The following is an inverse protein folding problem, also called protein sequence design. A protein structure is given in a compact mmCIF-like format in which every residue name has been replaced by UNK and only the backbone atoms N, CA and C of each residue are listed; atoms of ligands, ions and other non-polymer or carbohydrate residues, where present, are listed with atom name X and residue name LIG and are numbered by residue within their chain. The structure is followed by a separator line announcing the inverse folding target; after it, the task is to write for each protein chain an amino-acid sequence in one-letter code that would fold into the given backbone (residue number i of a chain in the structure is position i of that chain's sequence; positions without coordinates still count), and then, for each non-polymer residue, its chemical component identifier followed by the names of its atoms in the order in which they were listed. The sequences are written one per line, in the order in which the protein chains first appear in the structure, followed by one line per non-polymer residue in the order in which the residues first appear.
data_IF_500454749776
#
_entry.id   IF_500454749776
#
_cell.length_a   1.000
_cell.length_b   1.000
_cell.length_c   1.000
_cell.angle_alpha   90.00
_cell.angle_beta   90.00
_cell.angle_gamma   90.00
#
_symmetry.space_group_name_H-M   'P 1'
#
loop_
_entity.id
_entity.type
_entity.pdbx_description
1 polymer ?
#
# COMPACT_ATOMS: atom_id res chain seq x y z
N UNK A 1 22.06 16.69 34.44
CA UNK A 1 21.86 17.05 33.78
C UNK A 1 21.63 16.17 32.40
N UNK A 2 20.46 15.25 32.10
CA UNK A 2 20.40 14.61 30.82
C UNK A 2 20.54 15.71 30.20
N UNK A 3 21.65 15.36 28.80
CA UNK A 3 21.19 16.32 27.60
C UNK A 3 20.09 15.47 27.00
N UNK A 4 19.06 16.60 26.54
CA UNK A 4 17.47 16.56 26.11
C UNK A 4 18.59 16.14 24.03
N UNK A 5 18.30 14.73 24.13
CA UNK A 5 18.21 14.77 22.56
C UNK A 5 17.68 15.04 21.57
N UNK A 6 17.90 15.81 20.63
CA UNK A 6 17.45 16.85 19.99
C UNK A 6 16.60 15.70 18.50
N UNK A 7 15.38 15.94 18.70
CA UNK A 7 14.21 15.14 18.09
C UNK A 7 14.32 15.83 16.60
N UNK A 8 14.77 14.79 15.78
CA UNK A 8 14.80 15.80 14.40
C UNK A 8 13.46 15.42 13.38
N UNK A 9 12.74 16.35 12.84
CA UNK A 9 12.00 15.88 12.39
C UNK A 9 11.96 15.47 11.13
N UNK A 10 10.89 14.51 10.42
CA UNK A 10 10.93 14.73 8.69
C UNK A 10 10.70 15.78 7.99
N UNK A 11 11.49 16.35 7.29
CA UNK A 11 11.01 17.72 6.39
C UNK A 11 9.65 18.20 5.72
N UNK A 12 9.30 16.65 5.03
CA UNK A 12 7.51 16.69 4.87
C UNK A 12 6.96 17.19 5.76
N UNK A 13 6.79 17.06 6.90
CA UNK A 13 6.05 17.64 7.95
C UNK A 13 5.35 18.91 8.21
N UNK A 14 6.87 20.03 7.77
CA UNK A 14 6.87 21.65 8.03
C UNK A 14 6.31 21.74 6.44
N UNK A 15 6.13 21.20 5.35
CA UNK A 15 5.98 21.06 4.11
C UNK A 15 4.34 21.05 3.68
N UNK A 16 3.89 20.18 4.48
CA UNK A 16 2.11 19.27 4.77
C UNK A 16 1.71 20.54 5.66
N UNK A 17 2.39 20.82 6.62
CA UNK A 17 1.94 22.24 7.51
C UNK A 17 1.71 23.72 7.07
N UNK A 18 2.50 24.07 6.50
CA UNK A 18 2.19 24.68 5.11
C UNK A 18 1.66 24.62 3.90
N UNK A 19 1.53 23.09 3.18
CA UNK A 19 0.29 23.22 2.30
C UNK A 19 -0.76 23.17 2.59
N UNK A 20 -1.26 22.83 3.84
CA UNK A 20 -2.66 23.02 4.18
C UNK A 20 -3.03 24.41 4.99
N UNK A 21 -2.34 25.05 4.91
CA UNK A 21 -2.61 26.73 5.11
C UNK A 21 -2.48 27.57 3.90
N UNK A 22 -2.27 26.51 2.43
CA UNK A 22 -2.96 26.82 1.16
C UNK A 22 -1.69 28.50 1.20
N UNK A 23 -0.52 28.64 2.00
CA UNK A 23 0.59 29.18 1.77
C UNK A 23 1.49 29.02 1.10
N UNK A 24 1.84 30.16 0.11
CA UNK A 24 3.21 29.99 -0.83
C UNK A 24 4.56 29.74 0.53
N UNK A 25 5.61 29.47 -0.34
CA UNK A 25 6.80 29.53 0.56
C UNK A 25 7.37 30.59 1.18
N UNK A 26 7.00 31.94 -0.13
CA UNK A 26 7.51 32.94 0.06
C UNK A 26 6.41 33.72 1.23
N UNK A 27 5.51 33.80 1.44
CA UNK A 27 4.31 33.63 2.65
C UNK A 27 4.27 33.10 4.06
N UNK A 28 4.64 31.53 3.60
CA UNK A 28 5.01 30.73 4.73
C UNK A 28 5.99 31.28 5.86
N UNK A 29 7.45 31.82 4.66
CA UNK A 29 8.73 31.79 5.18
C UNK A 29 8.42 33.14 6.29
N UNK A 30 8.24 34.57 5.64
CA UNK A 30 7.39 35.59 6.29
C UNK A 30 6.66 35.55 7.46
N UNK A 31 5.55 34.81 7.35
CA UNK A 31 4.62 34.53 8.38
C UNK A 31 5.17 33.66 9.70
N UNK A 32 6.22 32.53 9.43
CA UNK A 32 6.80 32.10 10.59
C UNK A 32 7.94 32.94 11.10
N UNK A 33 8.58 34.27 10.53
CA UNK A 33 10.09 34.90 10.88
C UNK A 33 11.40 33.77 10.68
N UNK A 34 11.19 33.43 9.49
CA UNK A 34 12.12 33.18 8.93
C UNK A 34 12.50 33.15 7.37
N UNK A 35 13.66 33.22 7.48
CA UNK A 35 14.28 33.19 6.04
C UNK A 35 13.41 31.83 4.60
N UNK A 36 12.95 32.31 3.25
CA UNK A 36 13.17 31.63 2.52
C UNK A 36 13.92 30.58 2.16
N UNK A 37 15.09 30.71 2.37
CA UNK A 37 16.03 30.06 2.23
C UNK A 37 16.13 28.97 3.18
N UNK A 38 16.14 29.40 4.61
CA UNK A 38 15.91 28.34 5.76
C UNK A 38 14.71 27.47 5.40
N UNK A 39 13.66 27.92 5.19
CA UNK A 39 12.39 27.48 5.01
C UNK A 39 12.75 26.30 3.59
N UNK A 40 13.38 26.60 2.64
CA UNK A 40 13.55 25.59 1.37
C UNK A 40 14.69 24.85 2.13
N UNK A 41 15.42 24.51 2.79
CA UNK A 41 16.44 23.81 3.47
C UNK A 41 15.78 23.22 4.50
N UNK A 42 15.15 23.11 5.65
CA UNK A 42 14.20 22.39 5.87
C UNK A 42 13.52 21.45 4.86
N UNK A 43 12.40 22.24 4.22
CA UNK A 43 11.03 21.02 3.45
C UNK A 43 12.35 20.27 2.56
N UNK A 44 13.47 20.40 2.44
CA UNK A 44 14.40 19.76 1.40
C UNK A 44 15.09 18.37 1.58
N UNK A 45 15.31 18.81 3.85
CA UNK A 45 16.37 17.98 4.20
C UNK A 45 17.39 18.44 4.40
N UNK A 46 17.92 19.59 3.83
CA UNK A 46 18.92 19.94 3.88
C UNK A 46 19.31 20.65 5.05
N UNK A 47 18.68 21.06 5.95
CA UNK A 47 19.07 21.37 7.25
C UNK A 47 17.87 20.64 8.30
N UNK A 48 18.35 19.75 9.42
CA UNK A 48 17.19 19.06 10.39
C UNK A 48 16.69 20.48 10.57
N UNK A 49 15.46 19.74 11.04
CA UNK A 49 14.54 20.71 11.60
C UNK A 49 14.09 19.65 12.87
N UNK A 50 14.10 20.69 14.31
CA UNK A 50 14.51 19.94 15.24
C UNK A 50 12.64 19.85 15.80
N UNK A 51 11.98 19.20 16.92
CA UNK A 51 10.92 19.42 17.40
C UNK A 51 10.57 21.12 18.08
N UNK A 52 11.36 21.38 18.52
CA UNK A 52 11.70 22.60 19.27
C UNK A 52 11.29 23.59 18.79
N UNK A 53 12.12 23.57 17.28
CA UNK A 53 12.11 24.99 15.92
C UNK A 53 10.94 24.80 15.38
N UNK A 54 10.45 23.05 15.35
CA UNK A 54 9.11 22.90 14.27
C UNK A 54 7.44 23.74 15.47
N UNK A 55 7.80 23.18 16.70
CA UNK A 55 6.79 24.38 17.82
C UNK A 55 7.33 25.74 17.78
N UNK A 56 7.92 26.09 17.98
CA UNK A 56 8.42 27.86 17.41
C UNK A 56 7.71 28.08 16.61
N UNK A 57 7.84 27.27 15.07
CA UNK A 57 7.21 28.28 13.95
C UNK A 57 5.86 27.82 14.23
N UNK A 58 4.88 26.73 14.63
CA UNK A 58 3.90 26.21 14.71
C UNK A 58 2.98 27.26 15.54
N UNK A 59 3.84 28.16 16.70
CA UNK A 59 3.06 28.77 17.30
C UNK A 59 2.86 30.06 16.97
N UNK A 60 3.33 30.87 16.04
CA UNK A 60 3.14 32.11 15.24
C UNK A 60 1.86 31.66 13.98
N UNK A 61 1.40 30.59 14.02
CA UNK A 61 0.18 30.45 13.16
C UNK A 61 -0.60 30.13 13.93
N UNK A 62 -1.99 30.56 13.94
CA UNK A 62 -3.08 30.38 14.14
C UNK A 62 -4.04 29.02 14.07
N UNK A 63 -4.65 28.28 14.76
CA UNK A 63 -5.47 26.86 14.26
C UNK A 63 -6.04 27.07 13.17
N UNK A 64 -5.86 25.90 12.18
CA UNK A 64 -7.17 25.90 10.97
C UNK A 64 -8.28 25.95 12.00
N UNK A 65 -8.97 26.86 11.54
CA UNK A 65 -10.28 26.84 11.69
C UNK A 65 -10.73 26.46 10.33
N UNK A 66 -11.47 25.26 10.53
CA UNK A 66 -11.66 24.12 9.53
C UNK A 66 -10.79 23.51 8.54
N UNK A 67 -10.22 22.71 8.59
CA UNK A 67 -9.76 21.49 7.49
C UNK A 67 -11.24 20.50 7.31
N UNK A 68 -11.69 20.68 6.27
CA UNK A 68 -13.10 20.00 6.09
C UNK A 68 -12.80 18.35 5.31
N UNK A 69 -12.03 18.34 5.49
CA UNK A 69 -11.26 16.89 5.38
C UNK A 69 -10.29 16.00 5.95
N UNK A 70 -11.23 15.31 7.36
CA UNK A 70 -11.09 14.50 8.34
C UNK A 70 -9.58 13.52 8.10
N UNK A 71 -10.01 13.19 6.71
CA UNK A 71 -9.26 11.82 5.82
C UNK A 71 -8.07 11.99 4.80
N UNK A 72 -7.00 11.78 4.80
CA UNK A 72 -5.47 12.15 3.92
C UNK A 72 -5.19 10.72 3.28
N UNK A 73 -6.03 10.72 1.87
CA UNK A 73 -5.69 9.34 1.35
C UNK A 73 -4.51 9.23 0.44
N UNK A 74 -3.47 8.07 1.04
CA UNK A 74 -1.84 7.86 -0.16
C UNK A 74 -1.95 6.56 -0.57
N UNK A 75 -1.42 6.32 -1.37
CA UNK A 75 -0.91 5.29 -2.25
C UNK A 75 0.61 4.68 -0.91
N UNK A 76 0.05 3.57 -0.51
CA UNK A 76 1.11 2.86 1.02
C UNK A 76 2.15 2.11 0.26
N UNK A 77 1.61 1.10 -0.73
CA UNK A 77 2.51 -0.07 -1.41
C UNK A 77 1.69 -0.26 -2.89
N UNK A 78 2.99 -0.17 -3.55
CA UNK A 78 2.87 -0.44 -5.21
C UNK A 78 3.52 -1.45 -5.63
N UNK A 79 3.12 -2.59 -6.10
CA UNK A 79 3.99 -3.75 -6.95
C UNK A 79 3.22 -3.83 -7.90
N UNK A 80 3.87 -3.60 -9.12
CA UNK A 80 3.96 -4.13 -11.13
C UNK A 80 4.89 -4.69 -11.07
N UNK A 81 4.17 -5.45 -12.51
CA UNK A 81 4.67 -6.59 -13.26
C UNK A 81 5.26 -5.85 -14.44
N UNK A 82 6.00 -5.85 -15.48
CA UNK A 82 5.96 -5.57 -16.83
C UNK A 82 6.40 -6.76 -17.11
N UNK A 83 6.10 -7.20 -18.40
CA UNK A 83 6.95 -8.40 -18.80
C UNK A 83 7.88 -8.10 -20.10
N UNK A 84 8.09 -6.98 -20.75
CA UNK A 84 8.91 -6.54 -21.73
C UNK A 84 10.19 -5.57 -21.70
N UNK A 85 10.56 -5.77 -20.52
CA UNK A 85 11.37 -4.49 -20.76
C UNK A 85 13.01 -4.95 -20.90
N UNK A 86 13.21 -4.50 -22.19
CA UNK A 86 14.98 -4.21 -22.78
C UNK A 86 15.85 -3.32 -22.42
N UNK A 87 15.29 -2.59 -21.92
CA UNK A 87 16.11 -1.18 -21.82
C UNK A 87 15.44 -0.69 -20.17
N UNK A 88 16.09 -0.89 -19.17
CA UNK A 88 16.22 -0.64 -17.35
C UNK A 88 16.40 0.67 -17.60
N UNK A 89 17.38 1.08 -18.10
CA UNK A 89 18.15 2.48 -18.41
C UNK A 89 16.66 3.82 -18.56
N UNK A 90 16.45 3.28 -20.20
CA UNK A 90 15.46 3.75 -20.81
C UNK A 90 14.14 3.99 -19.99
N UNK A 91 13.29 2.56 -19.12
CA UNK A 91 12.49 2.59 -17.93
C UNK A 91 12.84 3.66 -16.86
N UNK A 92 13.52 3.63 -16.34
CA UNK A 92 13.91 4.59 -15.16
C UNK A 92 14.31 5.73 -15.38
N UNK A 93 14.63 5.83 -16.86
CA UNK A 93 14.62 7.43 -17.26
C UNK A 93 12.78 8.43 -17.31
N UNK A 94 12.49 7.49 -18.12
CA UNK A 94 10.97 7.93 -18.53
C UNK A 94 10.29 7.47 -17.58
N UNK A 95 10.27 6.78 -16.74
CA UNK A 95 8.77 6.35 -15.92
C UNK A 95 9.08 6.62 -14.26
N UNK A 96 10.48 5.98 -13.69
CA UNK A 96 11.08 6.81 -12.20
C UNK A 96 11.20 8.04 -12.48
N UNK A 97 12.08 8.71 -13.61
CA UNK A 97 12.51 9.88 -13.46
C UNK A 97 13.68 10.10 -12.77
N UNK A 98 14.51 8.67 -12.85
CA UNK A 98 15.81 8.73 -12.30
C UNK A 98 16.53 8.36 -13.07
N UNK A 99 17.98 8.03 -12.74
CA UNK A 99 19.22 8.20 -13.39
C UNK A 99 19.24 6.26 -13.16
N UNK A 100 19.43 5.78 -13.62
CA UNK A 100 19.76 4.21 -13.74
C UNK A 100 20.95 3.71 -12.84
N UNK A 101 22.24 4.76 -13.51
CA UNK A 101 23.40 4.68 -12.52
C UNK A 101 23.44 4.63 -10.72
N UNK A 102 22.11 5.18 -10.01
CA UNK A 102 21.89 5.52 -8.91
C UNK A 102 21.48 4.35 -8.27
N UNK A 103 20.91 3.66 -8.89
CA UNK A 103 20.53 2.09 -8.59
C UNK A 103 21.72 1.23 -8.21
N UNK A 104 21.84 0.37 -7.38
CA UNK A 104 23.05 -0.60 -6.45
C UNK A 104 22.41 -2.19 -7.01
N UNK A 105 23.52 -2.60 -7.40
CA UNK A 105 22.92 -4.02 -7.79
C UNK A 105 23.31 -5.45 -6.73
N UNK A 106 22.18 -5.84 -6.47
CA UNK A 106 21.85 -6.89 -5.19
C UNK A 106 21.45 -8.77 -6.14
N UNK A 107 22.02 -9.77 -5.53
CA UNK A 107 21.22 -11.03 -5.29
C UNK A 107 20.07 -11.42 -4.80
N UNK A 108 19.17 -11.57 -5.37
CA UNK A 108 17.90 -11.89 -4.98
C UNK A 108 17.34 -13.20 -5.36
N UNK A 109 16.41 -13.81 -3.89
CA UNK A 109 15.51 -15.09 -4.18
C UNK A 109 14.16 -14.84 -3.82
N UNK A 110 13.72 -13.27 -4.11
CA UNK A 110 12.34 -12.86 -3.87
C UNK A 110 11.72 -13.45 -5.08
N UNK A 111 10.20 -13.76 -4.87
CA UNK A 111 9.42 -13.76 -6.17
C UNK A 111 10.18 -14.76 -6.98
N UNK A 112 10.86 -15.28 -7.35
CA UNK A 112 11.22 -15.95 -8.21
C UNK A 112 12.38 -15.38 -9.13
N UNK A 113 12.85 -13.93 -8.70
CA UNK A 113 13.72 -13.06 -9.39
C UNK A 113 15.12 -13.54 -8.81
N UNK A 114 16.44 -13.69 -9.55
CA UNK A 114 17.88 -13.82 -8.89
C UNK A 114 18.76 -12.85 -9.27
N UNK A 115 18.10 -11.39 -9.82
CA UNK A 115 18.50 -10.36 -9.45
C UNK A 115 17.29 -9.05 -8.74
N UNK A 116 18.07 -8.48 -7.77
CA UNK A 116 17.60 -6.58 -7.69
C UNK A 116 18.42 -5.73 -7.96
N UNK A 117 17.93 -4.46 -8.19
CA UNK A 117 18.06 -3.43 -8.42
C UNK A 117 17.84 -2.36 -7.26
N UNK A 118 18.12 -1.70 -6.36
CA UNK A 118 17.93 -0.87 -5.09
C UNK A 118 18.82 0.41 -5.41
N UNK A 119 17.66 1.63 -5.29
CA UNK A 119 17.83 2.94 -4.70
C UNK A 119 16.68 3.50 -3.49
N UNK A 120 17.15 3.34 -2.40
CA UNK A 120 16.55 3.63 -1.10
C UNK A 120 15.56 2.56 -1.13
N UNK A 121 14.19 3.00 -0.88
CA UNK A 121 13.23 1.86 -1.02
C UNK A 121 12.56 1.76 -2.25
N UNK A 122 12.82 2.13 -3.73
CA UNK A 122 12.42 1.80 -5.08
C UNK A 122 13.15 0.66 -5.48
N UNK A 123 12.78 -0.53 -5.49
CA UNK A 123 13.23 -1.81 -5.71
C UNK A 123 12.44 -2.36 -7.31
N UNK A 124 13.72 -2.80 -8.14
CA UNK A 124 13.18 -3.38 -9.59
C UNK A 124 14.43 -4.67 -9.38
N UNK A 125 12.96 -5.86 -9.42
CA UNK A 125 13.58 -7.21 -9.43
C UNK A 125 13.39 -7.61 -11.30
N UNK A 126 14.51 -7.94 -11.75
CA UNK A 126 14.89 -8.91 -12.71
C UNK A 126 15.52 -9.78 -13.07
N UNK A 127 16.13 -10.40 -13.81
CA UNK A 127 16.85 -11.85 -14.11
C UNK A 127 18.21 -11.84 -14.61
N UNK A 128 19.27 -12.08 -14.14
CA UNK A 128 20.58 -11.64 -14.41
C UNK A 128 21.03 -12.24 -15.93
N UNK A 129 20.90 -13.60 -16.71
CA UNK A 129 20.52 -14.14 -17.91
C UNK A 129 19.62 -13.76 -18.46
N UNK A 130 18.16 -12.80 -18.78
CA UNK A 130 17.40 -12.22 -19.22
C UNK A 130 17.98 -12.08 -20.64
N UNK A 131 18.98 -12.24 -21.13
CA UNK A 131 19.74 -11.47 -22.37
C UNK A 131 20.34 -13.34 -23.20
N UNK A 132 20.23 -14.30 -22.20
CA UNK A 132 20.22 -15.34 -22.96
C UNK A 132 18.63 -16.14 -22.91
N UNK A 133 17.80 -16.15 -22.02
CA UNK A 133 16.63 -16.94 -21.32
C UNK A 133 15.62 -15.94 -22.23
N UNK A 134 15.71 -14.77 -22.46
CA UNK A 134 14.55 -13.94 -23.57
C UNK A 134 13.67 -13.46 -22.38
N UNK A 135 14.25 -14.04 -21.17
CA UNK A 135 13.06 -13.29 -19.99
C UNK A 135 13.53 -11.57 -19.16
N UNK A 136 12.86 -10.85 -19.93
CA UNK A 136 12.44 -9.65 -20.53
C UNK A 136 11.79 -9.27 -18.76
N UNK A 137 10.85 -9.90 -17.65
CA UNK A 137 10.09 -9.49 -16.98
C UNK A 137 11.11 -8.47 -15.63
N UNK A 138 9.87 -7.78 -15.60
CA UNK A 138 10.50 -7.15 -14.08
C UNK A 138 9.33 -6.63 -13.41
N UNK A 139 9.56 -6.70 -12.14
CA UNK A 139 8.71 -6.09 -11.06
C UNK A 139 9.11 -5.15 -10.41
N UNK A 140 8.82 -3.75 -10.48
CA UNK A 140 9.14 -2.66 -9.49
C UNK A 140 8.08 -3.11 -8.45
N UNK A 141 8.82 -2.84 -7.35
CA UNK A 141 8.02 -2.82 -5.96
C UNK A 141 8.51 -1.24 -5.08
N UNK A 142 7.42 -1.05 -4.66
CA UNK A 142 7.82 0.39 -3.84
C UNK A 142 7.08 0.08 -2.40
N UNK A 143 7.58 0.14 -1.16
CA UNK A 143 6.99 0.07 0.01
C UNK A 143 6.45 1.27 0.33
N UNK A 144 6.25 1.76 2.06
CA UNK A 144 5.66 3.16 2.64
C UNK A 144 6.13 4.17 1.95
N UNK A 145 7.67 3.92 2.50
CA UNK A 145 8.82 4.83 2.32
C UNK A 145 9.37 5.09 0.72
N UNK A 146 9.19 4.07 -0.05
CA UNK A 146 9.39 3.86 -1.31
C UNK A 146 8.15 4.66 -2.09
N UNK A 147 6.88 4.45 -2.09
CA UNK A 147 5.74 5.44 -2.37
C UNK A 147 5.98 6.99 -1.92
N UNK A 148 6.52 7.00 -0.63
CA UNK A 148 6.63 8.71 -0.60
C UNK A 148 8.38 9.13 -0.97
N UNK A 149 9.33 8.30 -1.12
CA UNK A 149 10.35 8.56 -2.09
C UNK A 149 9.63 8.81 -3.94
N UNK A 150 8.95 8.25 -4.49
CA UNK A 150 8.30 8.69 -5.70
C UNK A 150 7.68 9.81 -5.94
N UNK A 151 6.33 10.25 -4.22
CA UNK A 151 5.50 10.91 -4.38
C UNK A 151 6.77 12.86 -4.90
N UNK A 152 7.71 12.42 -3.61
CA UNK A 152 9.05 13.51 -4.07
C UNK A 152 9.03 13.90 -5.55
N UNK A 153 9.82 12.69 -6.27
CA UNK A 153 10.30 12.79 -7.54
C UNK A 153 9.23 13.27 -8.23
N UNK A 154 8.33 12.83 -7.94
CA UNK A 154 6.44 13.01 -8.61
C UNK A 154 6.45 14.88 -8.73
N UNK A 155 6.38 15.24 -7.32
CA UNK A 155 6.21 16.40 -7.11
C UNK A 155 6.93 17.81 -7.58
N UNK A 156 8.49 16.97 -8.11
CA UNK A 156 9.80 18.01 -8.54
C UNK A 156 9.32 17.94 -10.07
N UNK A 157 9.03 16.59 -10.46
CA UNK A 157 8.26 16.86 -11.82
C UNK A 157 7.19 17.52 -12.71
N UNK A 158 6.46 17.86 -11.33
CA UNK A 158 4.79 17.92 -11.50
C UNK A 158 3.91 17.08 -11.85
N UNK A 159 4.25 15.52 -11.56
CA UNK A 159 3.19 14.86 -11.85
C UNK A 159 2.96 14.14 -10.82
N UNK A 160 1.94 13.32 -10.96
CA UNK A 160 0.86 12.51 -10.21
C UNK A 160 1.18 10.59 -10.00
N UNK A 161 0.21 10.25 -9.57
CA UNK A 161 0.39 8.60 -9.23
C UNK A 161 -0.73 8.24 -10.54
N UNK A 162 -2.21 9.60 -10.87
CA UNK A 162 -2.47 8.95 -12.02
C UNK A 162 -1.78 9.13 -13.41
N UNK A 163 -1.21 9.78 -13.72
CA UNK A 163 0.11 10.11 -14.92
C UNK A 163 0.75 9.38 -14.82
N UNK A 164 1.56 8.87 -13.94
CA UNK A 164 2.16 7.30 -13.20
C UNK A 164 1.72 6.63 -13.86
N UNK A 165 0.69 5.78 -13.39
CA UNK A 165 -0.26 4.98 -13.96
C UNK A 165 -0.48 4.94 -15.54
N UNK A 166 -0.93 6.39 -15.82
CA UNK A 166 -1.77 6.50 -16.85
C UNK A 166 -0.10 6.27 -18.22
N UNK A 167 0.81 6.68 -17.69
CA UNK A 167 1.68 6.58 -18.76
C UNK A 167 2.94 5.00 -19.21
N UNK A 168 2.50 4.40 -17.99
CA UNK A 168 2.78 2.70 -17.67
C UNK A 168 1.81 2.20 -18.79
N UNK A 169 0.32 2.40 -18.70
CA UNK A 169 -0.71 1.79 -19.27
C UNK A 169 -0.55 1.79 -20.60
N UNK A 170 -0.30 2.78 -21.03
CA UNK A 170 -0.21 3.74 -22.85
C UNK A 170 0.82 2.79 -23.17
N UNK A 171 2.16 2.74 -22.28
CA UNK A 171 3.53 2.22 -22.90
C UNK A 171 3.51 0.73 -23.11
N UNK A 172 2.62 -0.05 -21.95
CA UNK A 172 2.42 -1.70 -22.15
C UNK A 172 1.20 -2.07 -22.27
N UNK A 173 0.30 -1.81 -22.08
CA UNK A 173 -0.75 -2.19 -22.35
C UNK A 173 -1.20 -3.32 -21.46
N UNK A 174 -1.62 -4.36 -21.59
CA UNK A 174 -1.64 -5.39 -21.37
C UNK A 174 -0.42 -6.34 -20.74
N UNK A 175 0.74 -5.89 -20.49
CA UNK A 175 1.86 -6.44 -20.40
C UNK A 175 2.38 -5.59 -19.12
N UNK A 176 1.28 -4.51 -18.43
CA UNK A 176 1.57 -4.29 -17.32
C UNK A 176 0.24 -4.70 -16.57
N UNK A 177 0.74 -5.78 -15.32
CA UNK A 177 0.06 -5.96 -14.19
C UNK A 177 0.26 -5.47 -13.06
N UNK A 178 -0.60 -4.52 -12.16
CA UNK A 178 -0.37 -4.49 -10.97
C UNK A 178 -0.69 -5.49 -9.95
N UNK A 179 0.01 -5.93 -9.19
CA UNK A 179 0.35 -7.26 -8.68
C UNK A 179 -0.03 -7.20 -6.95
N UNK A 180 0.19 -6.24 -6.68
CA UNK A 180 -0.34 -5.73 -5.39
C UNK A 180 -0.02 -3.91 -5.23
N UNK A 181 -1.54 -3.61 -4.62
CA UNK A 181 -1.58 -1.80 -4.19
C UNK A 181 -2.01 -1.85 -2.60
N UNK A 182 -1.00 -1.09 -1.80
CA UNK A 182 -1.80 -0.69 -0.83
C UNK A 182 -2.26 0.57 -0.69
N UNK A 183 -3.77 1.11 -0.11
CA UNK A 183 -4.00 2.47 0.26
C UNK A 183 -3.81 2.48 1.48
N UNK A 184 -3.56 3.74 2.41
CA UNK A 184 -3.77 4.24 3.62
C UNK A 184 -4.73 5.32 3.69
N UNK A 185 -5.74 5.20 4.68
CA UNK A 185 -6.48 6.27 4.85
C UNK A 185 -6.25 6.83 6.06
N UNK A 186 -5.50 7.80 6.44
CA UNK A 186 -4.94 8.78 7.54
C UNK A 186 -6.47 9.16 7.92
N UNK A 187 -6.67 8.73 9.62
CA UNK A 187 -7.66 10.27 9.89
C UNK A 187 -6.78 11.38 10.71
N UNK A 188 -7.09 12.61 10.71
CA UNK A 188 -6.27 13.60 10.97
C UNK A 188 -7.02 14.03 12.21
N UNK A 189 -6.31 14.33 13.32
CA UNK A 189 -6.53 14.56 14.47
C UNK A 189 -6.52 16.16 14.44
N UNK A 190 -7.65 16.74 14.95
CA UNK A 190 -8.41 18.01 14.58
C UNK A 190 -8.19 19.17 15.97
N UNK A 191 -7.56 18.47 17.14
CA UNK A 191 -7.15 19.35 18.34
C UNK A 191 -7.95 18.10 19.65
N UNK A 192 -7.03 19.00 20.25
CA UNK A 192 -7.05 18.18 21.94
C UNK A 192 -8.38 18.11 22.59
N UNK A 193 -9.04 19.06 22.61
CA UNK A 193 -10.59 18.66 23.01
C UNK A 193 -11.48 17.85 22.75
N UNK A 194 -11.14 17.34 21.02
CA UNK A 194 -12.01 16.65 20.25
C UNK A 194 -11.90 15.06 20.97
N UNK A 195 -11.17 14.32 21.27
CA UNK A 195 -10.75 12.94 21.61
C UNK A 195 -12.53 12.09 21.88
N UNK A 196 -13.37 12.48 21.91
CA UNK A 196 -14.65 12.52 22.20
C UNK A 196 -15.86 12.46 20.73
N UNK A 197 -14.99 13.40 20.28
CA UNK A 197 -15.39 13.79 18.64
C UNK A 197 -14.98 12.26 17.80
N UNK A 198 -13.54 11.69 17.78
CA UNK A 198 -12.50 10.55 17.40
C UNK A 198 -13.16 9.43 17.24
N UNK A 199 -12.87 8.59 16.23
CA UNK A 199 -13.49 7.30 15.79
C UNK A 199 -12.96 6.22 16.49
N UNK A 200 -13.04 5.85 18.03
CA UNK A 200 -12.12 4.48 18.52
C UNK A 200 -12.25 3.87 17.81
N UNK A 201 -11.31 2.90 18.00
CA UNK A 201 -11.10 1.33 17.23
C UNK A 201 -11.21 0.21 18.17
N UNK A 202 -10.99 0.27 19.71
CA UNK A 202 -11.70 0.09 20.48
C UNK A 202 -13.48 -0.23 20.76
N UNK A 203 -14.00 0.80 20.41
CA UNK A 203 -15.28 0.79 19.98
C UNK A 203 -15.80 -0.72 19.06
N UNK A 204 -14.76 -0.51 18.19
CA UNK A 204 -15.46 -1.50 17.23
C UNK A 204 -15.18 -3.29 17.67
N UNK A 205 -14.10 -3.26 19.10
CA UNK A 205 -14.59 -4.50 19.58
C UNK A 205 -15.58 -4.63 20.44
N UNK A 206 -15.94 -3.71 20.83
CA UNK A 206 -17.41 -3.83 21.71
C UNK A 206 -18.82 -4.15 20.83
N UNK A 207 -18.54 -2.95 19.81
CA UNK A 207 -19.58 -3.15 18.62
C UNK A 207 -19.98 -4.42 17.79
N UNK A 208 -18.51 -5.47 17.74
CA UNK A 208 -18.90 -6.75 17.18
C UNK A 208 -19.11 -7.86 18.22
N UNK A 209 -19.06 -7.86 19.53
CA UNK A 209 -19.56 -8.52 20.23
C UNK A 209 -20.98 -8.02 20.82
N UNK A 210 -21.50 -6.79 20.67
CA UNK A 210 -22.76 -6.59 20.42
C UNK A 210 -23.64 -6.64 18.70
N UNK A 211 -23.24 -6.94 18.17
CA UNK A 211 -23.57 -7.62 16.70
C UNK A 211 -23.76 -6.25 16.22
N UNK A 212 -23.11 -5.56 16.08
CA UNK A 212 -23.40 -3.61 15.99
C UNK A 212 -22.04 -3.61 14.74
N UNK A 213 -21.36 -4.42 14.19
CA UNK A 213 -20.09 -4.45 13.42
C UNK A 213 -20.19 -5.64 12.81
N UNK A 214 -20.40 -5.16 11.02
CA UNK A 214 -20.80 -6.30 10.02
C UNK A 214 -19.31 -6.26 9.20
N UNK A 215 -19.16 -7.29 8.33
CA UNK A 215 -17.76 -6.84 7.82
C UNK A 215 -18.28 -7.99 6.52
N UNK A 216 -19.05 -7.64 5.66
CA UNK A 216 -19.83 -8.41 4.56
C UNK A 216 -18.84 -9.25 3.66
N UNK A 217 -19.10 -10.74 3.82
CA UNK A 217 -18.30 -11.67 3.12
C UNK A 217 -16.89 -11.62 3.49
N UNK A 218 -16.41 -11.06 4.76
CA UNK A 218 -14.98 -11.24 5.09
C UNK A 218 -15.30 -12.56 6.24
N UNK A 219 -14.33 -13.83 6.03
CA UNK A 219 -14.71 -14.65 7.22
C UNK A 219 -13.59 -14.83 8.21
N UNK A 220 -12.70 -13.70 8.54
CA UNK A 220 -11.93 -13.87 9.66
C UNK A 220 -11.95 -12.28 9.96
N UNK A 221 -12.20 -11.84 11.12
CA UNK A 221 -11.50 -10.83 11.72
C UNK A 221 -10.66 -11.06 13.02
N UNK A 222 -9.41 -10.18 13.56
CA UNK A 222 -8.32 -10.17 14.62
C UNK A 222 -8.35 -9.02 15.15
N UNK A 223 -7.97 -9.22 16.25
CA UNK A 223 -7.10 -7.37 17.04
C UNK A 223 -6.34 -7.93 17.60
N UNK A 224 -5.54 -6.91 17.42
CA UNK A 224 -4.01 -6.65 18.62
C UNK A 224 -4.14 -5.89 18.97
N UNK A 225 -4.25 -5.56 20.76
CA UNK A 225 -4.20 -4.92 21.60
C UNK A 225 -3.06 -4.43 22.92
N UNK A 226 -1.98 -3.68 22.65
CA UNK A 226 -1.11 -3.95 24.02
C UNK A 226 -1.19 -3.19 25.42
N UNK A 227 -0.72 -3.23 26.22
CA UNK A 227 -0.34 -2.92 27.59
C UNK A 227 -0.36 -3.53 28.94
N UNK A 228 0.29 -3.12 29.80
CA UNK A 228 0.05 -3.90 31.29
C UNK A 228 -1.41 -3.78 31.32
N UNK A 229 -1.77 -5.53 32.20
CA UNK A 229 -3.11 -5.46 32.97
C UNK A 229 -2.73 -5.22 34.47
N UNK A 230 -1.42 -4.81 34.82
CA UNK A 230 -1.23 -3.92 36.25
C UNK A 230 -2.23 -3.08 36.29
N UNK A 231 -3.03 -2.99 37.11
CA UNK A 231 -4.18 -1.79 37.05
C UNK A 231 -3.89 -0.58 38.28
N UNK A 232 -2.36 -0.79 38.75
CA UNK A 232 -2.14 0.10 40.43
C UNK A 232 -1.62 1.53 39.84
N UNK A 233 -1.77 1.83 38.17
CA UNK A 233 -1.49 3.13 38.31
C UNK A 233 -2.47 3.52 36.98
N UNK A 234 -2.96 4.38 36.45
CA UNK A 234 -4.01 4.73 35.30
C UNK A 234 -2.85 6.05 34.68
N UNK A 235 -1.86 6.26 34.89
CA UNK A 235 -0.53 6.82 34.41
C UNK A 235 0.41 5.73 33.67
N UNK A 236 0.40 4.66 34.43
CA UNK A 236 1.27 3.64 33.87
C UNK A 236 0.29 2.42 33.21
N UNK A 237 -0.66 2.67 32.85
CA UNK A 237 -0.94 2.11 31.72
C UNK A 237 -1.44 2.78 30.38
N UNK A 238 -1.24 4.24 30.82
CA UNK A 238 -1.42 4.90 29.60
C UNK A 238 0.15 4.87 28.50
N UNK A 239 1.10 5.23 29.34
CA UNK A 239 2.73 5.00 29.02
C UNK A 239 2.86 3.61 28.63
N UNK A 240 2.53 2.43 28.96
CA UNK A 240 2.55 1.22 29.06
C UNK A 240 1.71 0.42 26.70
N UNK A 241 0.73 1.56 26.98
CA UNK A 241 -0.43 0.87 25.74
C UNK A 241 0.61 1.18 24.37
N UNK A 242 0.46 0.27 23.92
CA UNK A 242 0.65 -0.29 22.64
C UNK A 242 -0.08 0.12 21.59
N UNK A 243 -0.74 0.66 21.67
CA UNK A 243 -2.29 0.98 20.65
C UNK A 243 -2.86 -0.10 19.89
N UNK A 244 -3.91 0.08 19.20
CA UNK A 244 -5.35 -1.10 18.85
C UNK A 244 -4.80 -1.57 16.89
N UNK A 245 -4.57 -2.41 17.18
CA UNK A 245 -4.75 -3.17 15.32
C UNK A 245 -6.03 -3.83 15.09
N UNK A 246 -6.52 -3.82 14.30
CA UNK A 246 -8.30 -4.32 14.06
C UNK A 246 -7.77 -5.00 12.39
N UNK A 247 -8.10 -6.31 11.99
CA UNK A 247 -7.33 -7.25 10.81
C UNK A 247 -8.66 -7.54 10.28
N UNK A 248 -9.09 -7.38 9.33
CA UNK A 248 -10.58 -8.06 8.56
C UNK A 248 -9.78 -8.78 7.28
N UNK A 249 -10.60 -10.05 7.21
CA UNK A 249 -9.97 -10.42 6.19
C UNK A 249 -8.77 -11.47 6.75
N UNK A 250 -7.98 -12.48 4.81
CA UNK A 250 -6.96 -13.36 5.36
C UNK A 250 -6.15 -12.55 4.64
N UNK A 251 -4.64 -12.42 5.06
CA UNK A 251 -3.65 -12.13 4.33
C UNK A 251 -3.42 -12.47 3.44
N UNK A 252 -3.84 -13.63 3.11
CA UNK A 252 -3.58 -14.45 1.13
C UNK A 252 -5.13 -14.18 0.54
N UNK A 253 -5.67 -13.02 1.12
CA UNK A 253 -6.96 -12.95 0.42
C UNK A 253 -6.65 -11.74 -0.65
N UNK A 254 -7.31 -11.64 -2.29
CA UNK A 254 -7.21 -10.07 -3.07
C UNK A 254 -7.26 -8.79 -2.31
N UNK A 255 -8.34 -9.09 -1.02
CA UNK A 255 -8.65 -7.71 -0.05
C UNK A 255 -8.49 -8.30 0.98
N UNK A 256 -7.55 -6.89 1.73
CA UNK A 256 -7.31 -7.74 3.13
C UNK A 256 -7.72 -6.04 3.77
N UNK A 257 -7.49 -5.78 5.28
CA UNK A 257 -7.45 -4.45 5.53
C UNK A 257 -7.12 -4.47 7.47
N UNK A 258 -6.32 -3.29 7.31
CA UNK A 258 -5.45 -3.19 9.02
C UNK A 258 -6.11 -2.07 9.26
N UNK A 259 -6.64 -1.47 10.17
CA UNK A 259 -7.03 -0.37 11.09
C UNK A 259 -6.22 -0.38 12.26
N UNK A 260 -5.85 1.03 12.41
CA UNK A 260 -4.71 1.06 13.40
C UNK A 260 -4.59 2.18 14.34
N UNK A 261 -4.44 1.84 15.22
CA UNK A 261 -3.83 3.55 15.90
C UNK A 261 -2.78 3.79 15.44
N UNK A 262 -2.77 4.63 14.56
CA UNK A 262 -0.83 5.22 14.06
C UNK A 262 -0.49 6.21 14.81
N UNK A 263 -0.75 7.02 15.71
CA UNK A 263 -0.14 7.86 16.79
C UNK A 263 0.87 6.96 17.87
N UNK A 264 0.53 5.79 17.97
CA UNK A 264 1.07 4.75 18.83
C UNK A 264 2.63 4.44 18.00
N UNK A 265 2.41 4.02 16.97
CA UNK A 265 2.72 3.94 16.09
C UNK A 265 5.00 4.58 15.63
N UNK A 266 3.69 5.74 15.62
CA UNK A 266 4.74 7.28 15.51
C UNK A 266 5.36 7.43 16.93
N UNK A 267 4.59 7.29 17.38
CA UNK A 267 5.07 7.95 18.73
C UNK A 267 6.68 6.96 19.29
N UNK A 268 6.27 5.39 18.99
CA UNK A 268 7.56 4.51 19.22
C UNK A 268 8.52 4.51 18.24
N UNK A 269 8.32 5.41 16.89
CA UNK A 269 9.26 5.10 15.68
C UNK A 269 9.88 6.64 16.34
N UNK A 270 9.68 7.14 16.35
CA UNK A 270 10.30 8.92 17.00
C UNK A 270 10.62 9.43 17.99
N UNK A 271 10.43 8.16 19.23
CA UNK A 271 10.65 8.08 20.24
C UNK A 271 10.21 9.51 20.95
N UNK A 272 8.79 9.51 20.51
CA UNK A 272 8.16 10.94 21.16
C UNK A 272 6.72 10.29 22.27
N UNK A 273 6.33 10.87 22.80
CA UNK A 273 4.84 10.46 23.69
C UNK A 273 3.81 10.56 22.64
N UNK A 274 2.76 10.35 23.36
CA UNK A 274 1.64 9.98 22.24
C UNK A 274 1.04 11.02 22.05
N UNK A 275 1.09 11.96 22.37
CA UNK A 275 0.57 13.32 22.61
C UNK A 275 1.41 14.32 21.42
N UNK A 276 2.81 13.95 22.28
CA UNK A 276 3.82 14.95 21.24
C UNK A 276 3.33 14.25 19.71
N UNK A 277 3.56 12.91 19.94
CA UNK A 277 2.94 12.50 18.51
C UNK A 277 2.29 12.64 17.77
N UNK A 278 0.65 13.07 18.24
CA UNK A 278 -0.37 14.04 17.48
C UNK A 278 -0.33 15.26 17.10
N UNK A 279 0.84 16.01 18.00
CA UNK A 279 0.61 17.09 17.96
C UNK A 279 2.17 17.91 16.42
N UNK A 280 3.21 16.68 16.46
CA UNK A 280 3.65 16.56 15.09
C UNK A 280 3.03 16.28 14.01
N UNK A 281 2.61 15.01 14.26
CA UNK A 281 1.93 14.14 12.57
C UNK A 281 0.67 14.63 12.46
N UNK A 282 -0.29 14.70 13.57
CA UNK A 282 -1.73 15.40 13.30
C UNK A 282 -2.63 13.72 12.66
N UNK A 283 -1.83 12.81 12.95
CA UNK A 283 -2.67 11.37 12.29
C UNK A 283 -3.33 10.50 13.62
N UNK A 284 -4.23 10.39 13.81
CA UNK A 284 -4.90 9.84 14.86
C UNK A 284 -5.17 8.54 14.62
N UNK A 285 -6.08 7.62 13.94
CA UNK A 285 -5.49 6.53 13.31
C UNK A 285 -5.25 6.26 11.76
N UNK A 286 -5.13 5.10 10.96
CA UNK A 286 -4.67 4.62 10.26
C UNK A 286 -5.93 3.44 9.36
N UNK A 287 -6.40 3.22 8.53
CA UNK A 287 -6.72 2.49 7.95
C UNK A 287 -6.69 2.22 5.92
N UNK A 288 -5.83 0.85 6.29
CA UNK A 288 -5.14 0.31 5.22
C UNK A 288 -5.76 -0.55 4.43
N UNK A 289 -5.87 -0.56 3.20
CA UNK A 289 -6.68 -1.60 2.44
C UNK A 289 -5.75 -1.99 1.53
N UNK A 290 -5.26 -3.27 2.03
CA UNK A 290 -4.25 -4.12 0.85
C UNK A 290 -5.41 -4.87 -0.39
N UNK A 291 -4.79 -4.72 -1.13
CA UNK A 291 -4.83 -5.18 -2.44
C UNK A 291 -4.14 -5.99 -3.30
N UNK A 292 -4.37 -6.66 -3.99
CA UNK A 292 -3.44 -7.73 -4.65
C UNK A 292 -4.28 -8.36 -5.84
N UNK A 293 -3.62 -8.66 -7.04
CA UNK A 293 -3.71 -9.47 -8.12
C UNK A 293 -4.91 -8.41 -9.18
N UNK A 294 -6.23 -9.43 -8.95
CA UNK A 294 -7.18 -8.82 -10.25
C UNK A 294 -7.94 -7.59 -9.13
N UNK A 295 -8.00 -7.83 -7.76
CA UNK A 295 -8.51 -6.63 -7.14
C UNK A 295 -7.38 -5.09 -7.21
N UNK A 296 -6.20 -5.28 -7.62
CA UNK A 296 -5.17 -4.35 -7.63
C UNK A 296 -5.32 -3.48 -8.76
N UNK A 297 -5.59 -4.15 -9.79
CA UNK A 297 -5.31 -4.06 -11.04
C UNK A 297 -6.60 -3.06 -11.33
N UNK A 298 -7.98 -3.75 -10.71
CA UNK A 298 -9.17 -2.95 -10.69
C UNK A 298 -8.97 -1.69 -9.82
N UNK A 299 -8.84 -1.76 -9.34
CA UNK A 299 -8.45 -0.42 -8.51
C UNK A 299 -7.79 0.64 -9.25
N UNK A 300 -6.33 0.31 -10.04
CA UNK A 300 -5.44 0.92 -10.56
C UNK A 300 -6.71 1.49 -12.10
N UNK A 301 -7.72 0.28 -12.62
CA UNK A 301 -8.38 0.68 -14.18
C UNK A 301 -9.34 1.91 -13.13
N UNK A 302 -9.84 1.90 -12.16
CA UNK A 302 -11.43 2.76 -11.91
C UNK A 302 -10.96 4.11 -11.67
N UNK A 303 -9.18 4.52 -11.03
CA UNK A 303 -8.81 5.49 -11.29
C UNK A 303 -8.37 6.29 -12.20
N UNK A 304 -7.78 5.24 -13.25
CA UNK A 304 -7.37 5.66 -14.94
C UNK A 304 -8.89 5.99 -15.53
N UNK A 305 -10.05 5.81 -15.06
CA UNK A 305 -11.33 6.16 -15.38
C UNK A 305 -11.60 7.34 -14.93
N UNK A 306 -11.29 8.02 -13.86
CA UNK A 306 -10.95 9.28 -13.20
C UNK A 306 -12.40 9.00 -12.03
N UNK A 307 -12.09 8.42 -11.52
CA UNK A 307 -12.47 8.10 -10.01
C UNK A 307 -11.30 8.75 -8.57
N UNK A 308 -11.70 9.22 -8.35
CA UNK A 308 -10.75 10.10 -7.08
C UNK A 308 -10.14 8.64 -6.16
N UNK A 309 -9.04 8.37 -5.63
CA UNK A 309 -8.43 7.56 -4.84
C UNK A 309 -8.92 7.42 -3.56
N UNK A 310 -9.19 8.64 -3.05
CA UNK A 310 -10.34 8.58 -1.74
C UNK A 310 -11.22 8.70 -1.93
N UNK A 311 -12.58 8.63 -2.73
CA UNK A 311 -13.27 7.97 -3.30
C UNK A 311 -13.15 6.67 -3.32
N UNK A 312 -12.48 6.12 -3.86
CA UNK A 312 -12.06 4.64 -4.18
C UNK A 312 -12.03 3.63 -2.61
N UNK A 313 -11.35 4.56 -1.75
CA UNK A 313 -10.95 3.40 -1.20
C UNK A 313 -11.94 3.91 -0.05
N UNK A 314 -12.78 4.72 0.51
CA UNK A 314 -14.09 5.20 0.99
C UNK A 314 -15.30 3.69 1.12
N UNK A 315 -15.17 4.24 -0.67
CA UNK A 315 -15.88 3.11 -1.16
C UNK A 315 -15.70 1.06 -1.16
N UNK A 316 -14.58 1.03 -1.17
CA UNK A 316 -13.86 -0.27 -1.05
C UNK A 316 -14.14 -1.16 0.61
N UNK A 317 -13.84 0.21 1.63
CA UNK A 317 -14.05 0.06 3.19
C UNK A 317 -15.43 -0.14 3.26
N UNK A 318 -16.80 0.75 2.78
CA UNK A 318 -18.28 0.92 2.90
C UNK A 318 -18.81 -0.68 2.25
N UNK A 319 -17.75 -1.26 1.12
CA UNK A 319 -18.44 -2.25 0.34
C UNK A 319 -18.09 -3.76 1.57
N UNK A 320 -17.25 -3.59 2.39
CA UNK A 320 -17.01 -4.20 2.93
C UNK A 320 -17.09 -4.53 4.51
N UNK A 321 -16.92 -3.02 5.29
CA UNK A 321 -17.05 -2.74 6.76
C UNK A 321 -17.97 -1.45 7.22
N UNK A 322 -18.97 -2.60 7.94
CA UNK A 322 -20.38 -1.64 8.19
C UNK A 322 -20.45 -1.38 9.85
N UNK A 323 -20.58 -0.14 10.91
CA UNK A 323 -20.49 0.13 12.14
C UNK A 323 -21.54 0.49 12.47
N UNK A 324 -22.44 0.17 13.15
CA UNK A 324 -23.75 0.32 13.90
C UNK A 324 -23.74 0.95 15.16
N UNK A 325 -24.82 1.67 15.58
CA UNK A 325 -25.30 2.34 16.57
C UNK A 325 -26.71 1.86 17.47
N UNK A 326 -26.54 0.30 17.29
CA UNK A 326 -28.12 0.20 17.58
C UNK A 326 -29.29 -0.29 16.10
N UNK A 327 -29.93 -0.26 17.19
CA UNK A 327 -31.33 -0.63 16.14
C UNK A 327 -32.40 0.76 16.43
N UNK A 328 -32.91 0.97 15.32
CA UNK A 328 -34.49 2.03 15.50
C UNK A 328 -35.52 1.46 16.28
N UNK A 329 -36.96 1.67 15.78
CA UNK A 329 -38.01 1.67 16.70
C UNK A 329 -38.90 0.52 15.26
N UNK A 330 -38.25 0.54 14.44
CA UNK A 330 -38.43 -0.74 13.14
C UNK A 330 -37.70 -1.49 13.09
N UNK A 331 -36.66 -1.86 13.70
CA UNK A 331 -35.39 -2.86 13.59
C UNK A 331 -34.65 -3.16 12.84
N UNK A 332 -34.85 -2.05 12.06
CA UNK A 332 -33.49 -1.41 11.38
C UNK A 332 -32.40 -0.80 12.32
N UNK A 333 -30.83 -1.49 11.45
CA UNK A 333 -29.57 -0.71 12.10
C UNK A 333 -29.68 0.78 11.94
N UNK A 334 -28.72 1.42 12.36
CA UNK A 334 -28.52 2.62 12.74
C UNK A 334 -26.99 2.67 12.20
N UNK A 335 -26.94 3.10 11.55
CA UNK A 335 -25.23 3.35 11.02
C UNK A 335 -24.25 4.27 12.16
N UNK A 336 -23.11 3.89 12.15
CA UNK A 336 -22.66 4.63 13.52
C UNK A 336 -22.44 6.13 12.87
N UNK A 337 -22.55 7.55 14.07
CA UNK A 337 -22.45 8.54 13.27
C UNK A 337 -21.06 9.25 13.18
N UNK A 338 -20.35 8.74 14.08
CA UNK A 338 -18.70 8.83 13.63
C UNK A 338 -18.19 8.35 12.66
N UNK A 339 -18.43 6.90 12.39
CA UNK A 339 -18.16 5.71 11.08
C UNK A 339 -18.32 6.51 9.72
N UNK A 340 -20.15 7.35 9.97
CA UNK A 340 -20.50 7.76 8.77
C UNK A 340 -19.70 9.20 7.99
N UNK A 341 -19.43 9.88 9.34
CA UNK A 341 -18.53 11.11 9.52
C UNK A 341 -17.10 11.11 8.38
N UNK A 342 -16.64 9.73 8.58
CA UNK A 342 -15.33 9.45 8.30
C UNK A 342 -15.47 9.13 6.64
N UNK A 343 -16.49 7.95 6.38
CA UNK A 343 -16.86 7.01 5.51
C UNK A 343 -17.92 7.43 4.67
N UNK A 344 -18.74 7.80 5.00
CA UNK A 344 -20.14 8.42 4.45
C UNK A 344 -19.68 9.33 3.17
N UNK A 345 -21.32 8.74 2.66
CA UNK A 345 -21.67 9.62 1.66
C UNK A 345 -20.80 9.55 -0.03
N UNK A 346 -20.22 7.84 0.21
CA UNK A 346 -19.82 7.58 -1.17
C UNK A 346 -20.58 5.87 -1.60
N UNK A 347 -20.53 5.83 -2.82
CA UNK A 347 -21.14 4.82 -3.01
C UNK A 347 -20.24 3.43 -2.94
N UNK A 348 -21.25 1.93 -2.22
CA UNK A 348 -19.93 0.70 -1.96
C UNK A 348 -19.47 0.98 -3.35
N UNK A 349 -18.00 0.52 -3.65
CA UNK A 349 -17.65 0.05 -4.81
C UNK A 349 -17.73 -1.62 -5.31
N UNK A 350 -18.19 -2.14 -5.86
CA UNK A 350 -17.56 -3.47 -6.12
C UNK A 350 -16.75 -3.60 -7.28
N UNK A 351 -15.46 -4.25 -6.75
CA UNK A 351 -14.26 -4.19 -8.04
C UNK A 351 -14.96 -6.31 -8.41
N UNK A 352 -15.10 -6.08 -10.22
CA UNK A 352 -15.77 -6.96 -10.33
C UNK A 352 -14.26 -7.98 -10.54
N UNK A 353 -13.80 -8.68 -10.48
CA UNK A 353 -12.69 -9.35 -10.65
C UNK A 353 -13.14 -9.94 -12.07
N UNK A 354 -12.56 -9.83 -13.31
CA UNK A 354 -12.50 -10.83 -14.48
C UNK A 354 -11.48 -12.02 -13.93
N UNK A 355 -12.27 -13.39 -14.40
CA UNK A 355 -11.52 -14.85 -13.88
C UNK A 355 -10.43 -14.10 -14.75
N UNK A 356 -9.00 -14.33 -14.07
CA UNK A 356 -7.64 -14.24 -15.00
C UNK A 356 -7.68 -15.15 -16.29
N UNK A 357 -7.51 -15.19 -17.71
CA UNK A 357 -7.64 -15.73 -18.57
C UNK A 357 -6.48 -17.07 -18.39
N UNK A 358 -6.70 -17.77 -18.49
CA UNK A 358 -6.12 -19.41 -18.22
C UNK A 358 -4.93 -19.46 -19.10
N UNK A 359 -3.53 -19.66 -18.93
CA UNK A 359 -2.44 -19.07 -19.81
C UNK A 359 -1.73 -20.23 -19.17
N UNK A 360 -1.50 -21.24 -20.11
CA UNK A 360 -0.59 -22.47 -20.34
C UNK A 360 0.83 -22.08 -20.21
N UNK A 361 1.31 -20.45 -20.80
CA UNK A 361 2.52 -20.01 -20.92
C UNK A 361 2.73 -19.88 -19.30
N UNK A 362 1.93 -19.97 -18.62
CA UNK A 362 2.57 -19.12 -17.11
C UNK A 362 2.99 -20.34 -16.32
N UNK A 363 1.74 -21.55 -16.90
CA UNK A 363 2.69 -23.08 -16.24
C UNK A 363 3.66 -23.23 -16.50
N UNK A 364 3.71 -23.23 -17.73
CA UNK A 364 5.64 -23.20 -18.80
C UNK A 364 6.67 -22.78 -17.99
N UNK A 365 6.19 -21.16 -17.79
CA UNK A 365 6.80 -20.37 -16.86
C UNK A 365 7.50 -21.01 -15.36
N UNK A 366 6.38 -21.45 -14.76
CA UNK A 366 6.54 -21.84 -13.16
C UNK A 366 7.28 -22.91 -13.09
N UNK A 367 7.02 -24.18 -13.99
CA UNK A 367 7.57 -25.50 -14.36
C UNK A 367 9.01 -25.43 -14.72
N UNK A 368 9.61 -23.66 -15.81
CA UNK A 368 10.80 -23.77 -15.88
C UNK A 368 12.16 -23.30 -14.69
N UNK A 369 11.30 -22.91 -14.08
CA UNK A 369 11.45 -22.04 -12.65
C UNK A 369 11.91 -22.33 -11.96
N UNK A 370 10.73 -23.20 -11.11
CA UNK A 370 10.66 -23.99 -10.12
C UNK A 370 10.90 -25.32 -9.86
N UNK A 371 10.70 -26.49 -11.37
CA UNK A 371 10.93 -27.84 -11.34
C UNK A 371 11.81 -27.85 -12.36
N UNK A 372 12.62 -27.26 -12.90
CA UNK A 372 12.97 -27.88 -14.76
C UNK A 372 14.69 -28.53 -13.67
N UNK A 373 15.08 -27.71 -12.44
CA UNK A 373 16.49 -28.59 -12.18
C UNK A 373 15.71 -29.62 -11.56
N UNK A 374 14.97 -30.27 -10.80
CA UNK A 374 14.77 -31.28 -10.26
C UNK A 374 14.41 -32.77 -11.37
N UNK A 375 13.53 -31.67 -12.55
CA UNK A 375 13.02 -32.81 -13.28
C UNK A 375 14.58 -33.16 -14.70
N UNK A 376 15.32 -32.40 -14.61
CA UNK A 376 17.10 -32.54 -15.34
C UNK A 376 17.91 -33.38 -14.51
N UNK A 377 17.76 -33.47 -12.95
CA UNK A 377 18.43 -34.05 -12.32
C UNK A 377 17.50 -35.72 -12.12
N UNK A 378 16.23 -35.97 -12.45
CA UNK A 378 15.28 -37.30 -12.78
C UNK A 378 15.98 -37.65 -14.07
N UNK A 379 15.98 -36.73 -14.98
CA UNK A 379 16.26 -36.92 -16.47
C UNK A 379 17.60 -38.11 -16.64
N UNK A 380 18.58 -36.97 -15.86
CA UNK A 380 20.03 -37.75 -15.91
C UNK A 380 20.03 -39.02 -15.19
N UNK A 381 19.14 -39.01 -13.57
CA UNK A 381 19.14 -40.08 -13.36
C UNK A 381 18.86 -41.46 -14.21
N UNK A 382 17.57 -41.39 -14.62
CA UNK A 382 16.85 -42.51 -15.51
C UNK A 382 17.84 -42.75 -16.45
N UNK A 383 18.68 -42.08 -17.50
CA UNK A 383 20.09 -42.15 -18.10
C UNK A 383 20.63 -43.50 -17.10
N UNK A 384 20.92 -43.13 -16.56
CA UNK A 384 22.15 -44.05 -15.46
C UNK A 384 21.72 -44.92 -15.25
N UNK A 385 20.21 -45.61 -14.63
CA UNK A 385 20.20 -46.40 -14.05
C UNK A 385 18.64 -47.64 -14.92
N UNK A 386 18.39 -46.38 -16.31
CA UNK A 386 17.95 -47.06 -17.31
C UNK A 386 16.14 -47.46 -16.87
N UNK A 387 15.84 -46.57 -16.36
CA UNK A 387 14.47 -45.96 -15.64
C UNK A 387 13.74 -45.21 -16.36
N UNK A 388 12.28 -44.85 -16.03
CA UNK A 388 11.14 -43.73 -16.70
C UNK A 388 10.83 -43.09 -15.73
N UNK A 389 11.40 -42.44 -14.42
CA UNK A 389 11.05 -42.51 -13.45
C UNK A 389 9.97 -41.09 -14.05
N UNK A 390 11.04 -40.25 -14.86
CA UNK A 390 10.15 -38.72 -15.12
C UNK A 390 9.27 -39.01 -16.44
N UNK A 391 8.85 -40.35 -17.03
CA UNK A 391 7.86 -39.90 -17.38
C UNK A 391 6.16 -40.58 -16.53
N UNK A 392 7.42 -41.40 -15.98
CA UNK A 392 5.72 -42.04 -14.31
C UNK A 392 5.22 -40.64 -13.58
N UNK A 393 6.41 -39.81 -13.29
CA UNK A 393 5.94 -38.12 -12.80
C UNK A 393 5.00 -37.76 -13.92
N UNK A 394 5.35 -37.50 -15.02
CA UNK A 394 4.54 -36.70 -16.03
C UNK A 394 2.87 -37.53 -16.25
N UNK A 395 3.02 -38.92 -16.18
CA UNK A 395 1.76 -39.79 -15.95
C UNK A 395 0.55 -39.75 -15.12
N UNK A 396 1.73 -39.70 -13.84
CA UNK A 396 0.48 -39.53 -12.47
C UNK A 396 0.03 -38.40 -12.46
N UNK A 397 -0.04 -37.57 -13.26
CA UNK A 397 -0.45 -36.07 -12.74
C UNK A 397 -2.33 -36.43 -13.80
N UNK A 398 -2.94 -35.81 -13.09
CA UNK A 398 -4.71 -35.20 -13.73
C UNK A 398 -4.68 -34.26 -14.40
N UNK A 399 -5.51 -34.37 -14.70
CA UNK A 399 -5.67 -32.82 -15.51
C UNK A 399 -6.73 -32.42 -14.47
N UNK A 400 -6.96 -31.38 -13.73
CA UNK A 400 -7.99 -31.00 -12.85
C UNK A 400 -8.73 -30.08 -13.57
N UNK A 401 -10.11 -29.61 -13.46
CA UNK A 401 -10.55 -28.90 -13.94
C UNK A 401 -10.36 -27.53 -14.59
N UNK A 402 -9.27 -27.07 -13.83
CA UNK A 402 -8.61 -25.71 -14.71
C UNK A 402 -6.96 -25.88 -15.31
N UNK A 403 -6.81 -27.43 -15.29
CA UNK A 403 -6.00 -27.56 -16.46
C UNK A 403 -7.11 -27.99 -18.04
N UNK A 404 -7.95 -28.54 -17.66
CA UNK A 404 -8.93 -28.67 -19.10
C UNK A 404 -9.54 -27.28 -19.58
N UNK A 405 -9.94 -26.44 -18.72
CA UNK A 405 -10.19 -24.97 -19.28
C UNK A 405 -9.03 -24.20 -20.12
N UNK A 406 -8.21 -24.59 -19.61
CA UNK A 406 -6.64 -24.43 -19.93
C UNK A 406 -7.03 -24.73 -21.93
N UNK A 407 -6.68 -26.27 -21.88
CA UNK A 407 -6.74 -26.99 -23.10
C UNK A 407 -7.95 -26.50 -24.17
N UNK A 408 -9.09 -25.99 -23.21
CA UNK A 408 -10.08 -25.99 -24.12
C UNK A 408 -10.38 -24.18 -24.85
N UNK A 409 -9.90 -23.31 -23.98
CA UNK A 409 -9.09 -22.18 -24.37
C UNK A 409 -7.98 -21.86 -25.46
N UNK A 410 -7.07 -22.97 -25.50
CA UNK A 410 -6.32 -22.99 -26.38
C UNK A 410 -7.04 -24.15 -28.22
N UNK A 411 -7.88 -24.80 -27.72
CA UNK A 411 -8.56 -25.24 -28.78
C UNK A 411 -9.10 -24.89 -29.73
N UNK A 412 -10.19 -23.80 -28.58
CA UNK A 412 -10.88 -22.66 -29.35
C UNK A 412 -10.32 -21.74 -29.94
N UNK A 413 -9.10 -21.51 -29.84
CA UNK A 413 -8.45 -20.37 -30.23
C UNK A 413 -7.84 -20.95 -31.54
N UNK A 414 -7.29 -22.23 -31.89
CA UNK A 414 -6.44 -22.54 -32.92
C UNK A 414 -7.81 -23.06 -33.72
N UNK A 415 -9.11 -23.27 -33.75
CA UNK A 415 -10.53 -23.60 -34.15
C UNK A 415 -10.90 -22.35 -35.23
N UNK A 416 -10.51 -20.98 -34.81
CA UNK A 416 -10.72 -19.69 -35.14
C UNK A 416 -9.57 -19.53 -36.37
N UNK A 417 -8.44 -19.92 -36.00
CA UNK A 417 -7.65 -19.79 -36.96
C UNK A 417 -7.62 -20.62 -38.26
N UNK A 418 -7.71 -21.91 -38.17
CA UNK A 418 -8.19 -22.69 -39.11
C UNK A 418 -9.33 -22.46 -39.96
N UNK A 419 -10.60 -21.14 -39.27
CA UNK A 419 -11.54 -20.90 -40.48
C UNK A 419 -11.17 -19.46 -40.70
N UNK A 420 -10.10 -19.10 -40.82
CA UNK A 420 -9.69 -17.53 -41.44
C UNK A 420 -8.68 -17.49 -42.44
N UNK A 421 -8.37 -18.86 -42.28
CA UNK A 421 -7.47 -19.18 -43.96
C UNK A 421 -8.19 -19.96 -44.92
#
# INVERSE_FOLDING_TARGET
MKKKERICMNPMYLKDFRKKRKLTQKEFALSAGISLQSLKFYETGRRELTLDKFREIKSKFGCLEHDPSRLRVMVDYVRITLMSIRDLEFFCKKFLHVAFKDFQSYESKLMNYNHLWKRGDIWIFDYFDKFETGNYQITMQLSGKGCRQMELIFENEGITWLDFFQELKIAYGEDMRVTRLDLAIDELYQGYEKEAEQFLLSDMITKYYHKELDFNSMRTWNYIGGGSLNFEDEQEIEENRQGISLYFGSRQSEMYFNFYEKRYELAKQENLSVEESLEVFGIWNRYEIRLSHGKAQGVVEEYLLGVDLAEIARALINSKINVYDGLNDYGAYLMDKKWQLLFGGVEPLKLSTQPESYNIERTIRWLMHQVSDSLALVEEYDKLVCEENLRMIINSGELNDRGEKILNSVRSSLSCMQKSS
#
